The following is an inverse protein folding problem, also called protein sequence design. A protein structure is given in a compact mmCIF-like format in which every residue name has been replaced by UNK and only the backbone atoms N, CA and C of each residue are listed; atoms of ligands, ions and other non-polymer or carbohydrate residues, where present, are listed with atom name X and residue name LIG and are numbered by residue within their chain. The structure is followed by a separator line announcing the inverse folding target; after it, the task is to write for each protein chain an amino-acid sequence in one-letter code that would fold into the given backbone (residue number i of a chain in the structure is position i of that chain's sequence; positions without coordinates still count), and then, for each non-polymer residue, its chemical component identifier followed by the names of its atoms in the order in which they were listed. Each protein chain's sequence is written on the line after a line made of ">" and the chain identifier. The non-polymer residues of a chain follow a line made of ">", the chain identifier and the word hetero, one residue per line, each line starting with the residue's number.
data_IF_700407736117
#
_entry.id   IF_700407736117
#
_cell.length_a   1.000
_cell.length_b   1.000
_cell.length_c   1.000
_cell.angle_alpha   90.00
_cell.angle_beta   90.00
_cell.angle_gamma   90.00
#
_symmetry.space_group_name_H-M   'P 1'
#
loop_
_entity.id
_entity.type
_entity.pdbx_description
1 polymer ?
#
# COMPACT_ATOMS: atom_id res chain seq x y z
N UNK A 1 -21.32 0.14 14.39
CA UNK A 1 -20.55 0.37 14.52
C UNK A 1 -19.46 0.09 15.12
N UNK A 2 -18.61 -0.44 14.97
CA UNK A 2 -18.16 -0.76 15.67
C UNK A 2 -17.09 -1.69 14.86
N UNK A 3 -16.87 -1.92 13.61
CA UNK A 3 -15.68 -2.57 12.92
C UNK A 3 -14.19 -2.25 13.12
N UNK A 4 -14.32 -0.94 12.94
CA UNK A 4 -13.09 -0.71 13.07
C UNK A 4 -12.26 -0.60 14.66
N UNK A 5 -13.04 -0.88 15.64
CA UNK A 5 -11.85 -1.07 16.61
C UNK A 5 -11.85 -2.51 16.90
N UNK A 6 -12.89 -3.12 16.22
CA UNK A 6 -12.54 -4.76 15.95
C UNK A 6 -10.92 -5.34 15.45
N UNK A 7 -10.96 -4.16 13.93
CA UNK A 7 -9.77 -4.35 13.71
C UNK A 7 -8.17 -4.12 14.53
N UNK A 8 -8.35 -2.74 15.02
CA UNK A 8 -7.47 -2.43 16.15
C UNK A 8 -7.05 -3.39 17.26
N UNK A 9 -8.07 -4.27 17.61
CA UNK A 9 -7.90 -4.90 19.21
C UNK A 9 -6.93 -5.89 18.27
N UNK A 10 -6.98 -6.56 17.13
CA UNK A 10 -6.57 -7.72 16.73
C UNK A 10 -5.24 -7.47 16.79
N UNK A 11 -4.43 -6.44 16.58
CA UNK A 11 -2.89 -6.52 16.10
C UNK A 11 -2.69 -4.75 16.01
N UNK A 12 -3.40 -3.34 15.75
CA UNK A 12 -2.97 -2.33 15.57
C UNK A 12 -2.65 -2.51 14.41
N UNK A 13 -1.90 -1.08 14.12
CA UNK A 13 -1.11 -0.91 13.11
C UNK A 13 -0.13 -2.28 12.18
N UNK A 14 0.20 -2.70 12.94
CA UNK A 14 0.73 -3.93 12.28
C UNK A 14 -0.35 -5.23 11.69
N UNK A 15 -1.49 -5.13 11.98
CA UNK A 15 -2.05 -5.81 11.72
C UNK A 15 -2.78 -5.75 10.27
N UNK A 16 -3.16 -4.10 9.91
CA UNK A 16 -3.41 -3.26 9.11
C UNK A 16 -2.38 -2.86 7.92
N UNK A 17 -1.26 -3.37 8.50
CA UNK A 17 -0.24 -3.40 7.39
C UNK A 17 0.00 -4.50 6.80
N UNK A 18 0.08 -5.59 7.31
CA UNK A 18 -0.01 -6.98 6.18
C UNK A 18 -1.42 -7.23 5.83
N UNK A 19 -2.15 -6.51 6.40
CA UNK A 19 -3.97 -6.93 5.44
C UNK A 19 -3.41 -5.84 4.51
N UNK A 20 -2.68 -4.24 3.81
CA UNK A 20 -2.66 -3.99 2.84
C UNK A 20 -2.01 -4.86 1.91
N UNK A 21 -0.34 -5.03 2.50
CA UNK A 21 0.48 -5.84 1.40
C UNK A 21 -0.26 -7.00 0.88
N UNK A 22 -0.95 -7.55 1.75
CA UNK A 22 -1.45 -8.83 1.28
C UNK A 22 -2.42 -8.48 0.37
N UNK A 23 -3.57 -7.98 0.22
CA UNK A 23 -4.58 -7.30 -0.35
C UNK A 23 -3.59 -6.67 -1.85
N UNK A 24 -2.97 -6.26 -1.66
CA UNK A 24 -2.71 -5.63 -2.95
C UNK A 24 -1.80 -6.57 -4.02
N UNK A 25 -0.83 -7.27 -3.61
CA UNK A 25 -0.48 -8.62 -4.04
C UNK A 25 -1.61 -9.65 -4.39
N UNK A 26 -2.67 -9.70 -4.15
CA UNK A 26 -4.21 -10.19 -4.43
C UNK A 26 -4.81 -9.63 -5.38
N UNK A 27 -4.20 -8.37 -5.85
CA UNK A 27 -4.98 -7.50 -6.87
C UNK A 27 -5.22 -8.54 -8.11
N UNK A 28 -4.04 -9.73 -8.57
CA UNK A 28 -3.96 -10.07 -9.60
C UNK A 28 -4.38 -11.59 -8.50
N UNK A 29 -5.55 -11.94 -9.56
CA UNK A 29 -6.15 -13.48 -8.88
C UNK A 29 -6.17 -14.53 -10.34
N UNK A 30 -5.54 -15.79 -9.80
CA UNK A 30 -5.85 -17.10 -11.32
C UNK A 30 -7.23 -17.54 -10.83
N UNK A 31 -7.76 -17.67 -11.73
CA UNK A 31 -9.16 -18.33 -11.76
C UNK A 31 -8.85 -19.32 -12.83
N UNK A 32 -9.36 -20.32 -12.51
CA UNK A 32 -9.12 -21.57 -14.36
C UNK A 32 -7.66 -20.95 -14.49
N UNK A 33 -6.58 -21.25 -14.27
CA UNK A 33 -5.38 -21.15 -14.79
C UNK A 33 -5.43 -19.33 -15.36
N UNK A 34 -6.15 -18.81 -15.66
CA UNK A 34 -6.48 -17.45 -16.23
C UNK A 34 -5.63 -16.22 -15.53
N UNK A 35 -4.99 -15.65 -15.66
CA UNK A 35 -4.74 -14.37 -14.49
C UNK A 35 -5.67 -13.13 -14.34
N UNK A 36 -6.15 -13.11 -13.84
CA UNK A 36 -7.14 -11.61 -13.62
C UNK A 36 -6.12 -10.44 -13.12
N UNK A 37 -6.08 -9.58 -13.44
CA UNK A 37 -5.52 -8.73 -13.00
C UNK A 37 -6.65 -7.18 -12.93
N UNK A 38 -6.79 -6.81 -11.56
CA UNK A 38 -8.17 -5.67 -11.36
C UNK A 38 -6.95 -4.56 -11.69
N UNK A 39 -5.61 -4.60 -11.16
CA UNK A 39 -5.40 -3.04 -11.96
C UNK A 39 -4.76 -2.73 -13.27
N UNK A 40 -6.24 -2.24 -13.72
CA UNK A 40 -5.74 -2.27 -15.63
C UNK A 40 -5.42 -0.70 -16.04
N UNK A 41 -5.80 0.20 -15.13
CA UNK A 41 -5.57 1.62 -15.37
C UNK A 41 -5.02 2.43 -14.25
N UNK A 42 -4.70 3.32 -14.25
CA UNK A 42 -4.24 4.57 -13.36
C UNK A 42 -5.48 4.79 -12.28
N UNK A 43 -6.45 5.12 -13.07
CA UNK A 43 -7.94 5.19 -11.63
C UNK A 43 -8.16 4.03 -11.13
N UNK A 44 -7.90 2.93 -11.76
CA UNK A 44 -7.51 1.59 -10.58
C UNK A 44 -7.20 1.69 -9.43
N UNK A 45 -6.12 1.79 -9.52
CA UNK A 45 -4.66 2.52 -8.72
C UNK A 45 -4.99 3.23 -7.95
N UNK A 46 -5.80 4.26 -8.31
CA UNK A 46 -6.45 5.42 -7.23
C UNK A 46 -7.53 4.82 -6.45
N UNK A 47 -8.47 4.13 -6.84
CA UNK A 47 -9.83 3.73 -6.48
C UNK A 47 -9.08 2.24 -5.02
N UNK A 48 -8.26 1.41 -5.58
CA UNK A 48 -7.63 0.80 -4.88
C UNK A 48 -7.37 1.04 -3.57
N UNK A 49 -6.28 2.20 -3.69
CA UNK A 49 -5.49 3.13 -2.63
C UNK A 49 -6.55 3.95 -2.10
N UNK A 50 -7.30 4.21 -2.37
CA UNK A 50 -8.72 5.03 -1.46
C UNK A 50 -9.63 4.06 -0.44
N UNK A 51 -9.81 2.61 -1.24
CA UNK A 51 -10.31 1.93 -0.13
C UNK A 51 -9.44 1.23 0.74
N UNK A 52 -8.19 1.24 0.47
CA UNK A 52 -7.27 0.98 1.45
C UNK A 52 -7.05 2.00 2.39
N UNK A 53 -7.63 3.11 2.70
CA UNK A 53 -7.91 4.40 3.46
C UNK A 53 -6.12 5.32 3.07
N UNK A 54 -5.68 4.87 1.97
CA UNK A 54 -4.77 5.95 1.46
C UNK A 54 -5.01 6.60 0.46
N UNK A 55 -5.41 8.19 1.46
CA UNK A 55 -5.72 9.37 0.85
C UNK A 55 -4.77 10.09 -0.36
N UNK A 56 -4.72 10.41 -1.50
CA UNK A 56 -3.85 10.72 -2.32
C UNK A 56 -4.44 12.59 -2.56
N UNK A 57 -4.07 13.48 -1.97
CA UNK A 57 -4.37 14.95 -2.06
C UNK A 57 -4.17 15.44 -3.22
N UNK A 58 -3.52 15.06 -4.17
CA UNK A 58 -3.10 15.51 -5.35
C UNK A 58 -3.57 14.78 -6.81
N UNK A 59 -4.86 15.85 -7.17
CA UNK A 59 -5.14 14.68 -8.46
C UNK A 59 -4.76 14.42 -9.30
N UNK A 60 -4.59 12.92 -9.94
CA UNK A 60 -3.53 12.83 -10.90
C UNK A 60 -4.32 13.89 -12.15
N UNK A 61 -3.75 14.72 -13.42
CA UNK A 61 -4.61 15.24 -14.29
C UNK A 61 -4.37 14.52 -15.30
N UNK A 62 -3.20 13.76 -16.03
CA UNK A 62 -3.43 13.46 -17.01
C UNK A 62 -2.69 11.59 -16.79
N UNK A 63 -4.02 10.91 -17.27
CA UNK A 63 -3.59 9.02 -17.24
C UNK A 63 -2.71 9.29 -18.18
N UNK A 64 -1.16 9.07 -17.79
CA UNK A 64 -0.57 8.31 -18.81
C UNK A 64 0.06 6.81 -18.69
N UNK A 65 -0.12 6.17 -17.75
CA UNK A 65 -0.08 4.72 -17.22
C UNK A 65 0.81 4.42 -16.34
N UNK A 66 1.83 5.60 -15.92
CA UNK A 66 3.37 5.87 -14.77
C UNK A 66 2.54 4.83 -14.04
N UNK A 67 1.28 5.73 -12.87
CA UNK A 67 0.94 5.05 -11.99
C UNK A 67 0.55 3.65 -11.85
N UNK A 68 -0.14 3.27 -13.07
CA UNK A 68 -0.75 1.80 -13.35
C UNK A 68 1.40 0.60 -13.35
N UNK A 69 2.05 1.29 -14.30
CA UNK A 69 2.94 0.35 -14.53
C UNK A 69 3.98 0.44 -12.86
N UNK A 70 4.11 1.59 -12.32
CA UNK A 70 4.60 1.61 -10.98
C UNK A 70 4.20 0.47 -9.91
N UNK A 71 2.59 0.39 -9.79
CA UNK A 71 1.66 -0.48 -9.15
C UNK A 71 2.25 -1.86 -9.10
N UNK A 72 2.28 -2.13 -10.57
CA UNK A 72 2.45 -3.60 -11.13
C UNK A 72 3.66 -3.68 -11.15
N UNK A 73 4.67 -3.11 -11.15
CA UNK A 73 6.00 -2.96 -10.78
C UNK A 73 6.04 -3.56 -9.30
N UNK A 74 5.48 -2.54 -8.34
CA UNK A 74 5.96 -2.50 -7.22
C UNK A 74 5.13 -4.05 -6.60
N UNK A 75 4.02 -4.06 -7.32
CA UNK A 75 3.43 -5.51 -6.97
C UNK A 75 4.12 -6.84 -7.06
N UNK A 76 4.87 -6.80 -8.03
CA UNK A 76 5.80 -7.72 -8.35
C UNK A 76 6.85 -7.85 -7.65
N UNK A 77 7.58 -7.02 -7.45
CA UNK A 77 8.66 -6.72 -6.64
C UNK A 77 8.38 -7.43 -4.98
N UNK A 78 7.29 -6.93 -4.39
CA UNK A 78 6.64 -7.13 -3.13
C UNK A 78 6.54 -9.01 -2.99
N UNK A 79 5.46 -9.47 -4.24
CA UNK A 79 5.71 -10.46 -4.53
C UNK A 79 7.07 -12.05 -4.64
N UNK A 80 8.02 -11.37 -5.26
CA UNK A 80 9.46 -11.53 -5.34
C UNK A 80 9.81 -11.52 -3.57
N UNK A 81 9.86 -10.70 -2.72
CA UNK A 81 10.26 -10.46 -1.77
C UNK A 81 9.65 -11.51 -0.46
N UNK A 82 8.34 -11.60 -0.76
CA UNK A 82 7.45 -12.71 0.31
C UNK A 82 7.89 -13.56 0.06
N UNK A 83 8.02 -13.90 -1.50
CA UNK A 83 8.01 -15.60 -1.61
C UNK A 83 9.74 -15.87 -1.30
N UNK A 84 10.95 -15.11 -1.05
CA UNK A 84 11.84 -15.48 -0.81
C UNK A 84 11.94 -15.69 0.29
N UNK A 85 11.26 -14.64 1.17
CA UNK A 85 11.45 -14.99 2.89
C UNK A 85 10.14 -16.04 3.40
N UNK A 86 9.22 -16.29 2.69
CA UNK A 86 8.65 -17.75 2.85
C UNK A 86 9.17 -19.12 3.14
N UNK A 87 10.53 -19.36 1.94
CA UNK A 87 11.64 -20.24 1.78
C UNK A 87 12.91 -19.63 2.58
N UNK A 88 12.91 -18.88 3.37
CA UNK A 88 13.88 -18.62 4.08
C UNK A 88 15.21 -17.90 3.53
N UNK A 89 14.84 -17.40 2.41
CA UNK A 89 16.45 -17.04 1.86
C UNK A 89 16.01 -15.67 1.94
N UNK A 90 17.88 -15.13 1.41
CA UNK A 90 17.79 -14.22 1.65
C UNK A 90 17.58 -13.06 0.38
N UNK A 91 16.68 -11.45 0.94
CA UNK A 91 16.46 -11.13 -0.48
C UNK A 91 17.04 -9.66 -0.34
N UNK A 92 17.03 -9.05 -1.36
CA UNK A 92 17.79 -7.61 -2.02
C UNK A 92 16.89 -6.63 -1.08
N UNK A 93 16.51 -5.90 -0.32
CA UNK A 93 15.81 -5.28 -0.44
C UNK A 93 15.80 -3.40 -0.93
N UNK A 94 16.74 -3.13 -1.66
CA UNK A 94 17.23 -1.99 -2.76
C UNK A 94 16.00 -1.51 -3.16
N UNK A 95 15.33 -2.71 -4.32
CA UNK A 95 14.22 -2.08 -4.54
C UNK A 95 12.91 -1.50 -3.78
N UNK A 96 13.00 -1.81 -2.93
CA UNK A 96 11.24 -1.22 -1.94
C UNK A 96 11.93 -0.39 -1.47
N UNK A 97 13.42 -0.09 -1.04
CA UNK A 97 13.92 1.00 -0.38
C UNK A 97 13.93 1.92 -1.45
N UNK A 98 13.25 1.84 -2.59
CA UNK A 98 13.70 2.92 -3.42
C UNK A 98 11.96 3.64 -3.52
N UNK A 99 10.90 2.76 -2.94
CA UNK A 99 9.80 3.10 -2.85
C UNK A 99 9.61 4.15 -1.44
N UNK A 100 10.26 2.94 -0.87
CA UNK A 100 9.95 3.93 0.81
C UNK A 100 10.78 4.84 0.94
N UNK A 101 11.67 5.35 0.11
CA UNK A 101 12.44 6.82 -0.02
C UNK A 101 11.43 7.93 -0.21
N UNK A 102 10.68 7.67 -1.42
CA UNK A 102 9.47 8.61 -1.90
C UNK A 102 8.19 8.67 -0.58
N UNK A 103 7.99 7.67 0.33
CA UNK A 103 6.88 7.62 1.25
C UNK A 103 7.25 8.95 2.14
N UNK A 104 6.89 9.87 1.46
CA UNK A 104 6.87 11.47 2.57
C UNK A 104 5.93 11.69 3.35
N UNK A 105 5.62 12.05 4.51
CA UNK A 105 4.25 12.26 5.00
C UNK A 105 5.09 12.79 5.91
N UNK A 106 3.83 13.31 6.60
CA UNK A 106 3.72 14.27 8.00
C UNK A 106 2.62 14.54 8.93
N UNK A 107 2.99 14.90 9.83
CA UNK A 107 1.20 15.44 10.89
C UNK A 107 0.74 16.40 10.12
N UNK A 108 -0.61 16.54 9.83
CA UNK A 108 -1.40 18.15 10.13
C UNK A 108 -2.68 18.23 10.32
N UNK A 109 -2.54 18.88 11.36
CA UNK A 109 -4.05 19.26 12.15
C UNK A 109 -4.80 19.90 11.10
N UNK A 110 -5.93 19.27 11.39
CA UNK A 110 -7.22 19.88 10.15
C UNK A 110 -8.24 20.08 11.50
N UNK A 111 -8.96 21.01 11.09
CA UNK A 111 -9.91 21.42 11.80
C UNK A 111 -11.53 21.55 10.94
N UNK A 112 -12.68 20.79 11.38
CA UNK A 112 -13.92 20.88 10.83
C UNK A 112 -14.82 22.36 11.29
N UNK A 113 -15.87 22.55 10.60
CA UNK A 113 -16.55 23.52 10.53
C UNK A 113 -17.15 24.10 12.24
N UNK A 114 -17.07 22.54 13.17
CA UNK A 114 -17.82 22.57 14.35
C UNK A 114 -16.29 23.10 14.91
N UNK A 115 -15.46 23.59 14.76
CA UNK A 115 -13.96 23.36 15.41
C UNK A 115 -13.35 22.40 16.17
N UNK A 116 -13.52 21.67 15.99
CA UNK A 116 -12.91 20.00 16.16
C UNK A 116 -11.61 19.92 15.57
N UNK A 117 -10.85 19.67 16.24
CA UNK A 117 -9.36 19.59 15.68
C UNK A 117 -8.76 17.67 15.62
N UNK A 118 -8.11 17.49 14.51
CA UNK A 118 -7.88 16.09 14.36
C UNK A 118 -6.61 16.04 13.91
N UNK A 119 -5.80 15.18 14.24
CA UNK A 119 -4.57 15.45 12.99
C UNK A 119 -4.54 13.67 12.22
N UNK A 120 -4.13 14.56 11.23
CA UNK A 120 -4.00 13.38 9.97
C UNK A 120 -2.80 13.41 9.37
N UNK A 121 -2.46 11.99 8.47
CA UNK A 121 -1.26 12.00 8.35
C UNK A 121 -1.29 12.26 6.76
N UNK A 122 -0.60 13.52 6.51
CA UNK A 122 -0.99 14.14 4.53
C UNK A 122 0.73 13.61 4.05
N UNK A 123 0.37 12.65 2.93
CA UNK A 123 1.60 12.52 2.17
C UNK A 123 1.98 13.04 0.93
N UNK A 124 2.92 13.16 0.79
CA UNK A 124 3.57 13.67 -0.69
C UNK A 124 3.24 12.82 -2.08
N UNK A 125 2.83 13.28 -3.19
CA UNK A 125 2.65 12.52 -4.12
C UNK A 125 3.20 13.47 -5.28
N UNK A 126 3.96 13.84 -5.07
CA UNK A 126 4.63 14.66 -6.59
C UNK A 126 5.30 13.53 -7.72
N UNK A 127 4.69 12.41 -8.22
CA UNK A 127 4.72 11.59 -8.77
C UNK A 127 4.56 10.25 -8.68
N UNK A 128 3.78 9.51 -9.37
CA UNK A 128 3.07 8.02 -9.37
C UNK A 128 4.02 7.18 -8.02
N UNK A 129 4.95 7.02 -8.12
CA UNK A 129 5.89 6.58 -7.42
C UNK A 129 5.58 6.73 -5.75
N UNK A 130 5.54 8.04 -5.55
CA UNK A 130 5.19 8.63 -4.04
C UNK A 130 3.66 8.54 -3.87
N UNK A 131 2.87 8.11 -4.26
CA UNK A 131 1.67 7.64 -4.13
C UNK A 131 1.33 6.25 -3.69
N UNK A 132 2.36 5.40 -3.93
CA UNK A 132 2.38 3.77 -3.79
C UNK A 132 3.59 3.65 -2.41
N UNK A 133 4.11 4.64 -1.79
CA UNK A 133 5.13 4.64 -0.90
C UNK A 133 4.23 4.06 0.42
N UNK A 134 3.54 4.24 0.85
CA UNK A 134 2.77 3.72 1.96
C UNK A 134 2.30 2.53 1.64
N UNK A 135 1.88 1.86 0.36
CA UNK A 135 2.16 -0.06 0.48
C UNK A 135 3.29 -0.18 0.90
N UNK A 136 4.21 0.41 -0.10
CA UNK A 136 5.36 0.04 0.34
C UNK A 136 6.50 0.00 1.93
N UNK A 137 5.75 0.62 2.55
CA UNK A 137 5.79 0.77 4.15
C UNK A 137 5.26 -0.30 4.78
N UNK A 138 3.84 -0.88 3.95
CA UNK A 138 3.20 -1.83 4.50
C UNK A 138 3.96 -3.08 4.20
N UNK A 139 4.76 -3.48 2.82
CA UNK A 139 5.18 -4.40 3.12
C UNK A 139 6.62 -4.35 3.87
N UNK A 140 6.83 -3.22 4.11
CA UNK A 140 8.09 -3.18 4.53
C UNK A 140 8.13 -3.94 6.35
N UNK A 141 7.01 -3.76 6.92
CA UNK A 141 6.15 -4.17 7.94
C UNK A 141 6.06 -6.08 7.72
N UNK A 142 5.15 -6.08 6.90
CA UNK A 142 5.30 -7.46 6.54
C UNK A 142 6.57 -8.50 6.28
N UNK A 143 7.32 -7.97 5.94
CA UNK A 143 8.52 -8.51 5.13
C UNK A 143 9.70 -8.84 6.65
N UNK A 144 9.00 -7.86 7.59
CA UNK A 144 9.89 -7.67 8.74
C UNK A 144 9.35 -7.95 10.58
N UNK A 145 8.27 -7.71 10.35
CA UNK A 145 7.12 -8.19 11.44
C UNK A 145 6.22 -9.29 11.04
N UNK A 146 6.18 -9.63 10.18
CA UNK A 146 4.88 -10.85 9.89
C UNK A 146 5.21 -12.19 10.09
N UNK A 147 4.01 -12.86 10.13
CA UNK A 147 4.53 -14.41 10.11
C UNK A 147 4.82 -15.15 9.53
N UNK A 148 5.09 -15.73 8.87
CA UNK A 148 5.75 -16.53 7.80
C UNK A 148 5.19 -17.69 8.25
N UNK A 149 4.83 -18.39 9.10
CA UNK A 149 4.85 -20.03 9.47
C UNK A 149 3.42 -20.61 8.94
N UNK A 150 4.20 -21.43 7.77
CA UNK A 150 2.57 -21.87 7.42
C UNK A 150 2.93 -23.15 7.40
#
# INVERSE_FOLDING_TARGET
>A
MTSPSSITDRGGPWFLAEQIALDFMNTVAITDKVAHDFLQTDADVLHWLHKAGIEIQVPLHDPSGELLLSARTLRELIRSLVERKKKGQQFDPDGLNEYLRKNVSYPKIITDSEGTCQVIRCFETASPAHALGAVAEAAAKLLTEGNFEY
#
